data_IF_936179286511
#
_entry.id   IF_936179286511
#
_cell.length_a   1.000
_cell.length_b   1.000
_cell.length_c   1.000
_cell.angle_alpha   90.00
_cell.angle_beta   90.00
_cell.angle_gamma   90.00
#
_symmetry.space_group_name_H-M   'P 1'
#
loop_
_entity.id
_entity.type
_entity.pdbx_description
1 polymer ?
#
# COMPACT_ATOMS: atom_id res chain seq x y z
N UNK A 1 25.62 -3.63 -17.78
CA UNK A 1 25.44 -5.20 -17.20
C UNK A 1 24.04 -5.49 -16.19
N UNK A 2 24.60 -5.15 -14.82
CA UNK A 2 23.31 -5.20 -13.71
C UNK A 2 21.42 -5.06 -14.33
N UNK A 3 21.07 -4.03 -15.01
CA UNK A 3 19.93 -4.09 -15.36
C UNK A 3 19.50 -4.92 -16.48
N UNK A 4 20.35 -5.86 -17.03
CA UNK A 4 19.87 -6.79 -17.77
C UNK A 4 19.19 -8.07 -17.03
N UNK A 5 20.82 -8.42 -16.35
CA UNK A 5 20.69 -9.76 -15.55
C UNK A 5 19.22 -9.62 -14.59
N UNK A 6 18.97 -8.44 -14.05
CA UNK A 6 17.32 -8.27 -13.36
C UNK A 6 16.67 -8.73 -14.03
N UNK A 7 16.15 -8.74 -15.15
CA UNK A 7 15.35 -9.01 -16.04
C UNK A 7 14.33 -10.59 -16.07
N UNK A 8 15.91 -11.71 -15.74
CA UNK A 8 15.82 -12.69 -15.71
C UNK A 8 16.02 -13.32 -14.89
N UNK A 9 15.04 -14.37 -14.46
CA UNK A 9 15.38 -15.41 -13.29
C UNK A 9 15.06 -16.56 -13.80
N UNK A 10 15.05 -17.52 -12.76
CA UNK A 10 15.07 -19.42 -12.59
C UNK A 10 13.93 -19.61 -12.03
N UNK A 11 12.84 -20.33 -12.64
CA UNK A 11 11.67 -20.33 -11.73
C UNK A 11 11.21 -22.20 -12.41
N UNK A 12 11.75 -23.09 -11.13
CA UNK A 12 11.06 -24.54 -11.20
C UNK A 12 9.42 -24.67 -11.26
N UNK A 13 8.71 -25.75 -12.38
CA UNK A 13 8.29 -26.46 -11.75
C UNK A 13 7.84 -27.56 -12.11
N UNK A 14 7.17 -28.35 -11.55
CA UNK A 14 7.08 -30.01 -11.64
C UNK A 14 6.36 -30.39 -13.32
N UNK A 15 5.50 -29.43 -14.16
CA UNK A 15 4.60 -29.66 -15.08
C UNK A 15 5.45 -28.89 -16.21
N UNK A 16 6.26 -27.90 -16.20
CA UNK A 16 7.23 -27.60 -17.65
C UNK A 16 8.22 -28.25 -17.04
N UNK A 17 8.83 -28.89 -16.48
CA UNK A 17 10.02 -29.93 -16.11
C UNK A 17 9.69 -31.25 -16.97
N UNK A 18 8.55 -31.72 -16.20
CA UNK A 18 7.89 -32.88 -17.02
C UNK A 18 7.83 -32.42 -18.36
N UNK A 19 7.58 -31.81 -18.83
CA UNK A 19 7.28 -31.13 -20.86
C UNK A 19 8.42 -30.90 -21.34
N UNK A 20 9.63 -30.23 -20.72
CA UNK A 20 11.08 -30.66 -21.15
C UNK A 20 11.74 -31.70 -20.97
N UNK A 21 11.13 -32.68 -20.38
CA UNK A 21 11.95 -33.84 -20.24
C UNK A 21 11.17 -34.86 -21.16
N UNK A 22 10.08 -34.71 -21.45
CA UNK A 22 9.16 -35.54 -22.62
C UNK A 22 9.98 -35.09 -24.45
N UNK A 23 9.58 -33.84 -24.12
CA UNK A 23 10.01 -32.92 -25.67
C UNK A 23 11.33 -33.23 -25.89
N UNK A 24 12.65 -33.05 -24.75
CA UNK A 24 13.86 -32.86 -25.21
C UNK A 24 14.13 -33.89 -26.03
N UNK A 25 14.21 -35.15 -25.53
CA UNK A 25 14.61 -36.49 -26.12
C UNK A 25 13.56 -36.81 -27.37
N UNK A 26 12.49 -36.54 -27.27
CA UNK A 26 11.22 -36.78 -28.45
C UNK A 26 12.21 -35.80 -29.78
N UNK A 27 12.19 -34.84 -29.86
CA UNK A 27 13.38 -33.88 -30.62
C UNK A 27 14.61 -34.21 -31.33
N UNK A 28 15.08 -34.21 -29.94
CA UNK A 28 16.42 -34.96 -30.30
C UNK A 28 16.77 -36.21 -31.46
N UNK A 29 15.60 -37.40 -31.02
CA UNK A 29 15.56 -38.70 -31.82
C UNK A 29 14.96 -38.58 -33.58
N UNK A 30 13.91 -37.53 -33.18
CA UNK A 30 13.50 -36.80 -34.56
C UNK A 30 14.29 -35.82 -35.25
N UNK A 31 14.92 -35.44 -34.94
CA UNK A 31 16.10 -34.46 -35.56
C UNK A 31 17.76 -35.43 -36.21
N UNK A 32 17.76 -36.42 -35.35
CA UNK A 32 19.13 -37.79 -35.38
C UNK A 32 18.20 -38.75 -36.62
N UNK A 33 16.76 -39.11 -36.84
CA UNK A 33 16.80 -40.09 -38.32
C UNK A 33 16.94 -38.96 -39.49
N UNK A 34 16.73 -37.60 -39.44
CA UNK A 34 16.91 -36.38 -40.34
C UNK A 34 18.58 -36.00 -40.67
N UNK A 35 18.92 -36.73 -39.90
CA UNK A 35 20.92 -36.19 -40.23
C UNK A 35 20.86 -34.59 -40.13
N UNK A 36 19.84 -34.22 -39.03
CA UNK A 36 20.24 -32.59 -38.63
C UNK A 36 20.09 -32.37 -37.01
N UNK A 37 20.92 -33.09 -36.38
CA UNK A 37 21.40 -33.21 -35.25
C UNK A 37 21.59 -31.96 -34.67
N UNK A 38 22.28 -30.65 -35.31
CA UNK A 38 22.34 -29.44 -34.84
C UNK A 38 21.30 -28.72 -34.94
N UNK A 39 19.77 -29.16 -35.22
CA UNK A 39 18.72 -28.40 -35.01
C UNK A 39 17.96 -28.86 -33.84
N UNK A 40 18.31 -30.18 -33.83
CA UNK A 40 17.76 -31.09 -32.63
C UNK A 40 18.33 -30.68 -30.78
N UNK A 41 19.51 -30.65 -30.99
CA UNK A 41 20.48 -30.07 -30.15
C UNK A 41 19.95 -28.33 -29.76
N UNK A 42 19.88 -27.48 -30.74
CA UNK A 42 19.13 -26.14 -30.38
C UNK A 42 17.83 -25.88 -30.41
N UNK A 43 16.73 -27.11 -30.94
CA UNK A 43 15.29 -26.96 -30.07
C UNK A 43 15.48 -27.98 -28.81
N UNK A 44 16.21 -28.38 -28.26
CA UNK A 44 16.36 -29.21 -27.01
C UNK A 44 16.83 -27.42 -26.15
N UNK A 45 17.75 -27.33 -26.80
CA UNK A 45 18.45 -25.57 -25.60
C UNK A 45 17.17 -24.44 -25.58
N UNK A 46 16.68 -24.29 -26.31
CA UNK A 46 15.42 -23.80 -26.55
C UNK A 46 14.17 -23.96 -25.27
N UNK A 47 14.02 -25.34 -25.66
CA UNK A 47 12.70 -25.78 -25.04
C UNK A 47 13.43 -25.69 -23.17
N UNK A 48 14.78 -26.58 -23.32
CA UNK A 48 15.34 -26.28 -22.16
C UNK A 48 15.25 -24.79 -21.12
N UNK A 49 15.53 -23.81 -21.72
CA UNK A 49 15.57 -22.66 -21.53
C UNK A 49 13.92 -21.62 -21.60
N UNK A 50 13.35 -22.15 -22.18
CA UNK A 50 11.98 -21.37 -22.40
C UNK A 50 11.29 -22.01 -21.11
N UNK A 51 11.38 -23.31 -20.46
CA UNK A 51 10.78 -24.54 -19.28
C UNK A 51 11.56 -23.42 -18.07
N UNK A 52 12.55 -23.29 -18.10
CA UNK A 52 13.24 -22.17 -16.50
C UNK A 52 13.51 -20.68 -16.83
N UNK A 53 13.68 -20.61 -17.98
CA UNK A 53 14.07 -18.64 -17.92
C UNK A 53 12.30 -18.02 -17.72
N UNK A 54 12.51 -17.31 -16.54
CA UNK A 54 11.71 -15.96 -16.48
C UNK A 54 12.24 -14.79 -17.71
N UNK A 55 11.26 -14.09 -17.59
CA UNK A 55 11.32 -12.48 -18.13
C UNK A 55 10.70 -11.54 -17.43
N UNK A 56 10.71 -11.12 -16.28
CA UNK A 56 10.40 -10.03 -15.37
C UNK A 56 9.46 -11.23 -14.88
N UNK A 57 9.94 -12.16 -14.13
CA UNK A 57 8.99 -12.95 -13.60
C UNK A 57 7.89 -13.84 -14.09
N UNK A 58 7.37 -13.53 -15.21
CA UNK A 58 6.53 -14.73 -16.16
C UNK A 58 7.54 -15.70 -16.99
N UNK A 59 7.25 -16.90 -17.36
CA UNK A 59 7.91 -17.30 -18.70
C UNK A 59 7.01 -16.94 -19.69
N UNK A 60 7.63 -17.70 -21.43
CA UNK A 60 6.62 -17.57 -22.06
C UNK A 60 5.98 -18.25 -22.26
N UNK A 61 5.44 -19.15 -21.46
CA UNK A 61 4.20 -19.64 -21.96
C UNK A 61 2.88 -18.43 -20.83
N UNK A 62 3.77 -17.98 -19.71
CA UNK A 62 3.08 -16.89 -19.32
C UNK A 62 2.73 -15.59 -19.24
N UNK A 63 3.70 -15.57 -20.55
CA UNK A 63 3.66 -14.24 -21.52
C UNK A 63 2.44 -14.55 -22.26
N UNK A 64 2.44 -15.70 -23.27
CA UNK A 64 1.37 -15.72 -24.33
C UNK A 64 -0.32 -16.05 -23.41
N UNK A 65 -0.10 -16.50 -22.12
CA UNK A 65 -1.46 -16.12 -21.13
C UNK A 65 -1.87 -15.11 -21.30
N UNK A 66 -0.72 -14.23 -20.59
CA UNK A 66 -1.06 -12.73 -20.37
C UNK A 66 -1.36 -11.60 -21.91
N UNK A 67 -0.87 -11.71 -22.93
CA UNK A 67 -1.25 -11.30 -24.12
C UNK A 67 -2.93 -11.68 -24.52
N UNK A 68 -3.71 -12.95 -24.64
CA UNK A 68 -4.57 -13.59 -24.92
C UNK A 68 -5.85 -13.24 -23.22
N UNK A 69 -4.86 -12.94 -22.21
CA UNK A 69 -5.93 -12.46 -21.52
C UNK A 69 -6.43 -10.93 -21.31
N UNK A 70 -5.14 -10.24 -21.19
CA UNK A 70 -5.53 -8.70 -21.82
C UNK A 70 -5.87 -8.71 -23.22
N UNK A 71 -5.77 -9.45 -24.40
CA UNK A 71 -7.15 -9.21 -25.10
C UNK A 71 -8.52 -9.82 -25.24
N UNK A 72 -8.68 -10.37 -24.36
CA UNK A 72 -9.99 -10.75 -23.83
C UNK A 72 -10.81 -9.61 -22.92
N UNK A 73 -9.83 -9.13 -21.79
CA UNK A 73 -9.75 -8.06 -20.84
C UNK A 73 -10.01 -6.12 -20.93
N UNK A 74 -9.05 -6.35 -22.56
CA UNK A 74 -8.98 -4.45 -22.18
C UNK A 74 -10.04 -4.01 -23.04
N UNK A 75 -11.69 -4.27 -22.94
CA UNK A 75 -12.60 -3.91 -23.22
C UNK A 75 -13.68 -3.37 -22.07
N UNK A 76 -13.36 -4.37 -21.58
CA UNK A 76 -14.25 -4.93 -19.91
C UNK A 76 -14.48 -3.79 -18.85
N UNK A 77 -15.03 -3.08 -18.36
CA UNK A 77 -14.58 -2.68 -16.79
C UNK A 77 -14.73 -4.07 -16.25
N UNK A 78 -13.87 -4.23 -14.84
CA UNK A 78 -13.82 -4.64 -13.71
C UNK A 78 -15.16 -4.75 -13.60
N UNK A 79 -16.03 -5.70 -12.64
CA UNK A 79 -17.09 -5.93 -12.19
C UNK A 79 -17.03 -5.32 -10.95
N UNK A 80 -17.92 -4.79 -10.83
CA UNK A 80 -18.15 -4.40 -8.99
C UNK A 80 -18.46 -4.90 -8.23
N UNK A 81 -17.77 -4.64 -7.12
CA UNK A 81 -18.13 -6.26 -5.67
C UNK A 81 -19.65 -5.84 -5.69
N UNK A 82 -19.99 -6.77 -4.83
CA UNK A 82 -21.38 -6.66 -4.51
C UNK A 82 -21.40 -6.33 -3.62
N UNK A 83 -22.70 -5.24 -2.91
CA UNK A 83 -22.96 -4.82 -1.82
C UNK A 83 -22.60 -5.61 -0.70
N UNK A 84 -21.58 -5.20 0.01
CA UNK A 84 -21.75 -5.61 1.36
C UNK A 84 -22.99 -6.28 2.65
N UNK A 85 -22.71 -7.20 2.73
CA UNK A 85 -23.81 -7.92 4.29
C UNK A 85 -22.88 -7.53 5.25
N UNK A 86 -23.72 -7.28 6.16
CA UNK A 86 -23.40 -7.55 7.38
C UNK A 86 -23.66 -8.78 8.03
N UNK A 87 -22.44 -9.85 8.30
CA UNK A 87 -23.03 -11.51 8.92
C UNK A 87 -23.09 -11.02 10.61
N UNK A 88 -23.88 -11.55 10.83
CA UNK A 88 -24.58 -11.67 12.49
C UNK A 88 -22.96 -12.85 13.20
N UNK A 89 -22.45 -12.60 13.75
CA UNK A 89 -21.29 -13.39 14.72
C UNK A 89 -21.22 -13.07 16.12
N UNK A 90 -21.71 -14.39 17.09
CA UNK A 90 -21.10 -14.83 17.96
C UNK A 90 -20.50 -13.90 18.75
N UNK A 91 -20.36 -12.61 19.15
CA UNK A 91 -20.00 -11.89 20.21
C UNK A 91 -21.23 -10.69 20.22
N UNK A 92 -21.78 -10.49 21.25
CA UNK A 92 -22.88 -8.74 20.84
C UNK A 92 -22.42 -7.96 20.75
N UNK A 93 -21.91 -7.45 19.31
CA UNK A 93 -21.58 -5.63 19.69
C UNK A 93 -20.71 -5.81 18.47
N UNK A 94 -20.20 -7.05 17.54
CA UNK A 94 -18.90 -6.95 16.72
C UNK A 94 -19.96 -6.97 15.14
N UNK A 95 -19.99 -6.82 14.64
CA UNK A 95 -20.79 -6.71 13.15
C UNK A 95 -19.67 -6.55 12.10
N UNK A 96 -19.41 -8.01 11.34
CA UNK A 96 -18.06 -7.77 10.39
C UNK A 96 -18.45 -7.97 9.07
N UNK A 97 -18.40 -6.76 8.05
CA UNK A 97 -18.79 -6.91 7.09
C UNK A 97 -18.35 -8.46 6.14
N UNK A 98 -18.86 -8.72 5.09
CA UNK A 98 -18.97 -9.63 4.23
C UNK A 98 -19.02 -9.11 2.69
N UNK A 99 -18.33 -9.18 1.69
CA UNK A 99 -19.22 -9.52 0.28
C UNK A 99 -18.87 -10.10 -1.05
N UNK A 100 -19.05 -10.05 -2.10
CA UNK A 100 -17.91 -10.73 -3.15
C UNK A 100 -17.61 -9.88 -3.69
N UNK A 101 -16.05 -10.22 -3.99
CA UNK A 101 -15.26 -9.95 -5.16
C UNK A 101 -14.47 -10.49 -5.84
N UNK A 102 -15.19 -10.76 -7.17
CA UNK A 102 -14.65 -11.78 -8.00
C UNK A 102 -15.41 -13.34 -7.42
N UNK A 103 -14.58 -14.40 -7.28
CA UNK A 103 -14.52 -15.41 -6.75
C UNK A 103 -14.64 -15.86 -5.97
N UNK A 104 -14.73 -14.83 -4.80
CA UNK A 104 -13.99 -15.14 -3.85
C UNK A 104 -15.29 -14.10 -2.84
N UNK A 105 -15.49 -15.08 -1.74
CA UNK A 105 -15.79 -13.89 -0.40
C UNK A 105 -14.84 -13.31 0.45
N UNK A 106 -15.09 -11.93 0.46
CA UNK A 106 -13.80 -11.45 1.28
C UNK A 106 -14.22 -10.37 2.46
N UNK A 107 -13.57 -10.31 3.42
CA UNK A 107 -13.61 -9.84 4.66
C UNK A 107 -12.69 -8.74 4.90
N UNK A 108 -12.65 -7.38 5.72
CA UNK A 108 -11.58 -6.76 6.12
C UNK A 108 -11.54 -6.63 7.55
N UNK A 109 -10.42 -6.69 7.90
CA UNK A 109 -9.48 -6.03 9.26
C UNK A 109 -9.15 -4.76 9.02
N UNK A 110 -9.71 -4.01 8.99
CA UNK A 110 -8.61 -2.45 10.13
C UNK A 110 -7.76 -2.79 10.58
N UNK A 111 -6.72 -2.38 10.29
CA UNK A 111 -4.89 -1.85 11.41
C UNK A 111 -5.10 -0.73 11.78
N UNK A 112 -5.33 -0.67 13.00
CA UNK A 112 -5.54 0.76 13.76
C UNK A 112 -4.04 1.41 14.18
N UNK A 113 -3.52 2.74 13.44
CA UNK A 113 -2.09 2.70 13.81
C UNK A 113 -2.34 3.50 15.25
N UNK A 114 -0.99 3.18 16.24
CA UNK A 114 -0.76 3.79 17.10
C UNK A 114 -0.54 5.01 17.15
N UNK A 115 -0.93 5.83 17.81
CA UNK A 115 -1.32 7.94 17.26
C UNK A 115 0.08 7.78 17.98
N UNK A 116 0.77 8.78 17.47
CA UNK A 116 2.22 9.72 17.32
C UNK A 116 3.14 8.71 17.37
N UNK A 117 3.25 7.43 16.99
CA UNK A 117 4.52 7.02 16.30
C UNK A 117 5.69 7.59 15.49
N UNK A 118 6.58 8.13 15.68
CA UNK A 118 7.56 8.79 15.32
C UNK A 118 7.79 8.02 14.06
N UNK A 119 8.03 8.14 12.87
CA UNK A 119 9.02 7.62 11.78
C UNK A 119 10.09 8.64 11.13
N UNK A 120 11.43 7.93 11.55
CA UNK A 120 12.66 8.34 11.33
C UNK A 120 12.95 7.61 10.11
N UNK A 121 13.71 8.24 9.41
CA UNK A 121 14.64 8.10 8.46
C UNK A 121 16.11 7.75 8.22
N UNK A 122 16.40 6.88 8.10
CA UNK A 122 18.04 6.39 8.30
C UNK A 122 18.75 5.50 6.82
N UNK A 123 19.16 6.33 6.39
CA UNK A 123 19.78 6.18 5.04
C UNK A 123 18.77 5.95 4.38
N UNK A 124 17.85 6.37 3.86
CA UNK A 124 16.51 6.46 3.36
C UNK A 124 15.67 5.25 3.88
N UNK A 125 16.17 4.58 4.34
CA UNK A 125 14.55 3.63 5.16
C UNK A 125 14.27 4.44 6.28
N UNK A 126 12.57 3.92 6.14
CA UNK A 126 11.75 4.28 7.28
C UNK A 126 11.82 3.08 8.48
N UNK A 127 12.10 3.80 9.62
CA UNK A 127 12.01 3.19 11.17
C UNK A 127 11.04 3.88 11.63
N UNK A 128 9.91 2.56 11.87
CA UNK A 128 8.69 3.01 13.21
C UNK A 128 8.48 1.85 14.01
N UNK A 129 8.04 1.73 15.38
CA UNK A 129 7.47 0.86 15.89
C UNK A 129 6.34 0.17 15.39
N UNK A 130 5.22 1.35 14.55
CA UNK A 130 4.00 0.75 14.24
C UNK A 130 3.84 -0.46 12.93
N UNK A 131 4.43 -1.39 13.20
CA UNK A 131 4.98 -2.06 12.16
C UNK A 131 3.98 -3.61 12.35
N UNK A 132 3.86 -4.47 10.96
CA UNK A 132 2.83 -5.38 10.95
C UNK A 132 3.69 -6.18 10.49
N UNK A 133 4.40 -7.54 10.73
CA UNK A 133 4.96 -8.53 9.83
C UNK A 133 4.06 -9.65 9.34
N UNK A 134 4.19 -10.00 8.04
CA UNK A 134 3.50 -10.49 7.06
C UNK A 134 3.96 -12.39 7.50
N UNK A 135 5.44 -12.23 8.30
CA UNK A 135 5.09 -13.69 8.51
C UNK A 135 4.27 -13.94 9.38
N UNK A 136 4.45 -12.86 10.72
CA UNK A 136 3.56 -13.02 11.80
C UNK A 136 1.74 -13.11 10.93
N UNK A 137 0.81 -12.43 10.24
CA UNK A 137 0.05 -12.65 9.67
C UNK A 137 -0.24 -14.46 8.84
N UNK A 138 0.91 -15.08 8.50
CA UNK A 138 1.02 -16.20 7.74
C UNK A 138 0.71 -17.14 8.82
N UNK A 139 1.51 -16.93 9.93
CA UNK A 139 1.63 -17.93 11.36
C UNK A 139 0.24 -17.69 11.57
N UNK A 140 -0.28 -16.68 11.91
CA UNK A 140 -1.83 -16.74 12.33
C UNK A 140 -2.72 -17.34 11.49
N UNK A 141 -3.01 -17.40 9.99
CA UNK A 141 -3.77 -17.65 8.59
C UNK A 141 -3.59 -19.18 9.00
N UNK A 142 -2.26 -19.35 8.72
CA UNK A 142 -1.82 -21.16 9.19
C UNK A 142 -2.51 -21.66 10.26
N UNK A 143 -2.61 -21.18 11.44
CA UNK A 143 -2.92 -22.00 12.87
C UNK A 143 -4.80 -21.94 12.85
N UNK A 144 -5.23 -20.61 12.44
CA UNK A 144 -6.42 -20.58 12.38
C UNK A 144 -7.15 -21.02 11.33
N UNK A 145 -6.84 -20.54 10.40
CA UNK A 145 -7.53 -20.49 8.77
C UNK A 145 -6.74 -20.73 7.51
N UNK A 146 -6.11 -22.13 7.36
CA UNK A 146 -5.09 -22.36 6.54
C UNK A 146 -5.86 -22.63 5.06
N UNK A 147 -7.45 -22.55 4.88
CA UNK A 147 -7.68 -22.45 3.65
C UNK A 147 -8.20 -20.58 3.01
N UNK A 148 -7.66 -20.33 3.98
CA UNK A 148 -7.89 -18.64 3.73
C UNK A 148 -6.82 -18.11 3.12
N UNK A 149 -6.41 -17.30 1.66
CA UNK A 149 -5.52 -16.11 1.67
C UNK A 149 -5.84 -15.33 2.80
N UNK A 150 -4.69 -13.84 2.57
CA UNK A 150 -4.62 -12.87 3.23
C UNK A 150 -4.35 -11.61 2.56
N UNK A 151 -5.08 -10.55 2.22
CA UNK A 151 -4.34 -9.67 1.34
C UNK A 151 -3.49 -8.37 2.36
N UNK A 152 -2.26 -7.98 2.44
CA UNK A 152 -2.14 -7.03 3.48
C UNK A 152 -2.13 -6.07 3.18
N UNK A 153 -2.70 -4.64 2.45
CA UNK A 153 -3.47 -3.96 1.63
C UNK A 153 -3.09 -2.42 2.41
N UNK A 154 -2.30 -1.89 2.23
CA UNK A 154 -1.78 -0.68 2.33
C UNK A 154 -1.79 0.43 1.09
N UNK A 155 -2.77 1.59 1.42
CA UNK A 155 -3.06 2.87 0.65
C UNK A 155 -2.87 3.69 1.11
N UNK A 156 -2.32 4.79 0.27
CA UNK A 156 -2.31 5.99 0.78
C UNK A 156 -1.21 7.44 -0.51
N UNK A 157 -0.84 8.02 0.02
CA UNK A 157 -0.23 9.29 -0.80
C UNK A 157 0.98 9.49 0.21
N UNK A 158 1.90 10.12 -0.53
CA UNK A 158 3.00 10.89 0.08
C UNK A 158 3.23 12.36 0.07
N UNK A 159 2.41 13.05 -0.76
CA UNK A 159 2.31 14.38 -0.47
C UNK A 159 0.10 14.35 -1.36
N UNK A 160 -0.40 15.10 -0.63
CA UNK A 160 -1.30 15.33 -0.46
C UNK A 160 -2.01 16.45 -2.01
N UNK A 161 -3.54 15.78 -2.56
CA UNK A 161 -4.04 16.69 -3.69
C UNK A 161 -5.15 18.05 -3.67
N UNK A 162 -4.94 18.69 -2.10
CA UNK A 162 -5.30 19.13 -1.63
C UNK A 162 -4.77 20.52 -2.04
N UNK A 163 -3.55 20.61 -2.07
CA UNK A 163 -2.54 22.09 -1.90
C UNK A 163 -2.42 22.09 -3.23
N UNK A 164 -2.29 23.43 -3.24
CA UNK A 164 -2.08 24.01 -4.52
C UNK A 164 0.06 22.92 -5.23
N UNK A 165 -0.52 22.82 -6.67
CA UNK A 165 0.70 21.96 -7.33
C UNK A 165 2.50 22.70 -7.30
N UNK A 166 2.08 24.12 -6.76
CA UNK A 166 3.15 24.90 -6.47
C UNK A 166 3.93 24.50 -5.10
N UNK A 167 3.02 24.09 -4.32
CA UNK A 167 3.26 23.66 -3.29
C UNK A 167 3.41 22.19 -2.76
N UNK A 168 3.22 21.58 -3.39
CA UNK A 168 2.68 20.04 -3.54
C UNK A 168 4.59 19.79 -4.18
N UNK A 169 4.71 20.44 -5.36
CA UNK A 169 6.11 20.26 -5.81
C UNK A 169 7.22 20.81 -5.17
N UNK A 170 7.30 21.51 -4.22
CA UNK A 170 7.80 22.40 -3.26
C UNK A 170 8.33 21.19 -1.69
N UNK A 171 7.57 20.79 -1.74
CA UNK A 171 7.47 19.87 -0.46
C UNK A 171 7.79 18.50 -1.05
N UNK A 172 7.74 17.77 -2.31
CA UNK A 172 8.54 16.75 -2.72
C UNK A 172 9.92 16.84 -2.81
N UNK A 173 10.29 18.10 -3.10
CA UNK A 173 11.96 18.90 -2.94
C UNK A 173 12.21 18.90 -1.82
N UNK A 174 11.37 18.90 -0.28
CA UNK A 174 11.93 18.52 0.90
C UNK A 174 12.00 17.66 1.37
N UNK A 175 11.23 16.53 1.02
CA UNK A 175 10.86 15.08 1.59
C UNK A 175 11.64 14.42 0.84
N UNK A 176 12.32 14.52 -0.72
CA UNK A 176 12.93 13.91 -1.62
C UNK A 176 12.19 12.69 -1.91
N UNK A 177 13.06 11.48 -1.90
CA UNK A 177 12.70 10.41 -2.08
C UNK A 177 12.53 9.50 -0.92
N UNK A 178 12.32 9.75 0.18
CA UNK A 178 12.34 8.96 1.53
C UNK A 178 10.80 8.36 1.70
N UNK A 179 10.69 7.00 1.97
CA UNK A 179 9.50 6.55 2.24
C UNK A 179 8.55 6.95 3.53
N UNK A 180 8.05 8.15 3.03
CA UNK A 180 7.39 8.41 4.33
C UNK A 180 6.28 9.39 3.73
N UNK A 181 5.25 8.36 4.20
CA UNK A 181 3.72 8.73 3.66
C UNK A 181 3.09 9.66 4.12
N UNK A 182 2.55 10.88 4.17
CA UNK A 182 1.61 12.06 5.10
C UNK A 182 0.79 11.11 5.29
N UNK A 183 -0.02 9.92 4.49
CA UNK A 183 -1.33 9.72 4.93
C UNK A 183 -1.20 7.99 4.89
N UNK A 184 -1.27 7.35 4.96
CA UNK A 184 -1.22 5.87 4.76
C UNK A 184 -2.17 4.82 5.64
N UNK A 185 -3.26 4.15 5.42
CA UNK A 185 -3.99 2.88 6.02
C UNK A 185 -3.71 1.97 5.37
N UNK A 186 -4.21 0.89 6.66
CA UNK A 186 -3.45 -0.63 5.77
C UNK A 186 -4.83 -1.64 6.70
N UNK A 187 -5.17 -2.29 5.80
CA UNK A 187 -6.05 -3.49 5.95
C UNK A 187 -5.16 -4.43 6.07
N UNK A 188 -6.03 -5.52 6.38
CA UNK A 188 -5.81 -7.17 6.03
C UNK A 188 -7.11 -7.52 5.43
N UNK A 189 -7.52 -8.13 4.18
CA UNK A 189 -8.27 -8.42 3.53
C UNK A 189 -8.09 -10.21 3.44
N UNK A 190 -9.42 -10.87 4.26
CA UNK A 190 -9.19 -12.44 4.08
C UNK A 190 -10.29 -12.83 2.65
N UNK A 191 -9.28 -13.40 2.20
CA UNK A 191 -10.57 -14.28 1.02
C UNK A 191 -11.01 -15.71 0.96
N UNK A 192 -12.11 -15.98 0.68
CA UNK A 192 -12.29 -17.21 1.08
C UNK A 192 -12.77 -17.77 -0.60
N UNK A 193 -12.20 -18.61 -0.92
CA UNK A 193 -12.41 -19.67 -2.17
C UNK A 193 -13.59 -20.31 -1.78
N UNK A 194 -14.74 -20.61 -2.55
CA UNK A 194 -15.74 -21.83 -2.11
C UNK A 194 -15.26 -23.24 -2.43
N UNK A 195 -14.05 -23.12 -3.12
CA UNK A 195 -13.68 -24.62 -3.72
C UNK A 195 -12.73 -25.29 -2.78
N UNK A 196 -11.98 -24.16 -2.51
CA UNK A 196 -10.83 -24.70 -1.25
C UNK A 196 -11.51 -24.44 -0.10
N UNK A 197 -12.17 -23.96 0.84
CA UNK A 197 -12.84 -23.61 1.82
C UNK A 197 -14.07 -24.67 2.48
N UNK A 198 -14.50 -25.49 1.38
CA UNK A 198 -15.64 -26.31 1.32
C UNK A 198 -15.85 -27.24 2.67
N UNK A 199 -14.39 -27.81 3.19
CA UNK A 199 -14.63 -28.75 4.46
C UNK A 199 -14.71 -27.72 5.79
N UNK A 200 -14.20 -26.45 5.59
CA UNK A 200 -13.87 -25.91 6.97
C UNK A 200 -15.69 -24.99 7.03
N UNK A 201 -16.20 -24.71 5.52
CA UNK A 201 -17.26 -23.66 5.65
C UNK A 201 -18.60 -24.78 6.23
N UNK A 202 -18.46 -25.87 5.60
CA UNK A 202 -19.74 -27.11 5.89
C UNK A 202 -19.93 -27.23 7.28
N UNK A 203 -18.83 -27.29 8.14
CA UNK A 203 -18.54 -27.72 9.22
C UNK A 203 -19.54 -26.45 10.38
N UNK A 204 -20.39 -25.12 9.98
CA UNK A 204 -20.60 -24.32 10.45
C UNK A 204 -22.20 -24.15 9.72
N UNK A 205 -22.21 -24.16 8.49
CA UNK A 205 -23.58 -24.23 7.69
C UNK A 205 -23.58 -24.78 6.46
N UNK A 206 -24.86 -25.04 5.83
CA UNK A 206 -24.56 -25.17 4.54
C UNK A 206 -24.87 -24.10 3.75
N UNK A 207 -24.09 -24.61 2.21
CA UNK A 207 -23.58 -23.57 1.18
C UNK A 207 -23.34 -21.91 1.77
N UNK A 208 -23.77 -21.01 1.16
CA UNK A 208 -23.10 -19.83 1.52
C UNK A 208 -23.00 -19.29 2.78
N UNK A 209 -24.03 -19.13 3.58
CA UNK A 209 -24.16 -18.96 4.94
C UNK A 209 -22.79 -19.49 5.78
N UNK A 210 -22.62 -20.96 5.42
CA UNK A 210 -21.62 -21.48 6.02
C UNK A 210 -20.07 -20.63 5.83
N UNK A 211 -20.09 -20.41 4.78
CA UNK A 211 -18.81 -19.65 4.05
C UNK A 211 -18.90 -18.39 4.46
N UNK A 212 -19.69 -17.98 4.57
CA UNK A 212 -19.84 -16.39 5.57
C UNK A 212 -19.54 -16.51 6.89
N UNK A 213 -20.34 -17.58 7.46
CA UNK A 213 -19.54 -17.46 9.38
C UNK A 213 -18.39 -18.13 9.27
N UNK A 214 -17.84 -18.89 8.44
CA UNK A 214 -16.37 -19.17 8.23
C UNK A 214 -15.41 -18.05 8.37
N UNK A 215 -15.67 -17.01 7.36
CA UNK A 215 -15.13 -15.94 7.25
C UNK A 215 -15.26 -15.03 8.21
N UNK A 216 -16.20 -14.84 8.60
CA UNK A 216 -16.35 -13.75 9.88
C UNK A 216 -15.71 -14.60 11.04
N UNK A 217 -16.08 -15.36 11.52
CA UNK A 217 -15.14 -16.07 12.76
C UNK A 217 -13.72 -15.97 12.10
N UNK A 218 -13.23 -16.52 11.73
CA UNK A 218 -11.80 -16.15 10.98
C UNK A 218 -11.78 -14.81 11.02
N UNK A 219 -12.02 -13.73 10.35
CA UNK A 219 -11.37 -11.95 10.81
C UNK A 219 -11.61 -11.89 12.08
N UNK A 220 -12.86 -12.12 12.95
CA UNK A 220 -12.83 -11.93 14.22
C UNK A 220 -11.41 -12.45 15.31
N UNK A 221 -11.06 -13.79 14.82
CA UNK A 221 -9.92 -14.52 15.66
C UNK A 221 -8.69 -13.78 15.37
N UNK A 222 -8.56 -13.60 13.83
CA UNK A 222 -7.25 -13.18 13.08
C UNK A 222 -7.17 -11.32 13.71
N UNK A 223 -8.41 -10.65 14.22
CA UNK A 223 -7.98 -9.68 14.58
C UNK A 223 -8.00 -9.54 15.94
N UNK A 224 -8.47 -10.47 16.84
CA UNK A 224 -7.95 -10.71 18.46
C UNK A 224 -6.52 -11.09 18.72
N UNK A 225 -6.05 -11.88 17.76
CA UNK A 225 -4.78 -12.47 17.51
C UNK A 225 -3.97 -11.31 17.01
N UNK A 226 -3.93 -11.01 16.18
CA UNK A 226 -3.24 -9.54 16.03
C UNK A 226 -3.22 -8.49 17.66
N UNK A 227 -4.41 -8.11 18.06
CA UNK A 227 -4.53 -7.61 19.06
C UNK A 227 -3.77 -8.15 20.41
N UNK A 228 -4.01 -9.39 20.70
CA UNK A 228 -3.02 -10.01 21.56
C UNK A 228 -1.08 -9.61 21.32
N UNK A 229 -0.84 -9.94 20.17
CA UNK A 229 0.44 -9.58 19.75
C UNK A 229 0.72 -8.32 19.60
N UNK A 230 -0.08 -6.92 20.37
CA UNK A 230 0.42 -5.79 20.37
C UNK A 230 0.03 -4.73 18.91
N UNK A 231 -0.71 -5.76 17.93
CA UNK A 231 -1.41 -4.77 16.71
C UNK A 231 -2.56 -5.00 16.87
N UNK A 232 -2.97 -3.40 16.99
CA UNK A 232 -4.44 -3.02 16.96
C UNK A 232 -5.19 -3.51 15.61
N UNK A 233 -6.46 -4.28 15.85
CA UNK A 233 -6.70 -4.60 14.87
C UNK A 233 -8.09 -4.72 14.91
N UNK A 234 -9.23 -4.15 14.29
CA UNK A 234 -10.57 -4.35 14.10
C UNK A 234 -11.40 -4.56 13.04
N UNK A 235 -12.33 -6.00 13.19
CA UNK A 235 -12.99 -6.17 11.93
C UNK A 235 -14.27 -4.98 11.53
N UNK A 236 -13.73 -4.85 10.05
CA UNK A 236 -14.49 -3.94 9.16
C UNK A 236 -16.29 -3.80 9.19
N UNK A 237 -16.62 -2.81 9.64
CA UNK A 237 -18.28 -3.10 9.42
C UNK A 237 -18.92 -2.60 8.10
N UNK A 238 -17.94 -2.17 7.08
CA UNK A 238 -17.88 -1.60 6.02
C UNK A 238 -17.07 -1.74 5.42
N UNK A 239 -16.94 -1.92 3.64
CA UNK A 239 -15.91 -1.92 2.78
C UNK A 239 -15.65 -0.23 2.26
N UNK A 240 -16.71 0.73 2.82
CA UNK A 240 -16.38 1.73 2.78
C UNK A 240 -15.34 2.42 2.44
N UNK A 241 -14.59 2.29 3.11
CA UNK A 241 -13.27 3.16 4.20
C UNK A 241 -11.99 2.82 2.95
N UNK A 242 -11.84 0.88 2.76
CA UNK A 242 -10.91 0.26 2.01
C UNK A 242 -10.94 0.35 0.43
N UNK A 243 -12.55 0.70 0.27
CA UNK A 243 -13.10 1.35 -1.04
C UNK A 243 -12.79 2.67 -1.67
N UNK A 244 -12.62 3.61 -0.65
CA UNK A 244 -12.23 5.00 -0.73
C UNK A 244 -11.14 4.77 -1.12
N UNK A 245 -10.25 4.10 0.03
CA UNK A 245 -8.92 4.74 0.05
C UNK A 245 -7.96 3.38 -1.24
N UNK A 246 -8.85 2.46 -1.66
CA UNK A 246 -8.22 2.02 -2.79
C UNK A 246 -9.01 2.12 -4.11
N UNK A 247 -9.35 3.08 -3.92
CA UNK A 247 -10.05 3.60 -5.56
C UNK A 247 -9.21 4.24 -6.51
N UNK A 248 -9.70 3.43 -7.83
CA UNK A 248 -9.19 4.08 -9.20
C UNK A 248 -9.70 4.30 -9.50
N UNK A 249 -9.54 5.20 -10.86
CA UNK A 249 -10.54 5.85 -11.86
C UNK A 249 -9.48 4.62 -13.19
N UNK A 250 -11.27 3.89 -13.98
CA UNK A 250 -10.86 2.49 -14.51
C UNK A 250 -11.73 3.33 -15.59
N UNK A 251 -10.78 3.58 -17.29
CA UNK A 251 -11.77 3.28 -17.72
C UNK A 251 -11.53 2.33 -18.97
N UNK A 252 -9.70 2.10 -19.42
CA UNK A 252 -9.46 1.01 -20.35
C UNK A 252 -8.09 0.18 -19.38
N UNK A 253 -8.01 -0.72 -19.31
CA UNK A 253 -7.02 -1.66 -19.36
C UNK A 253 -5.64 -1.23 -20.23
N UNK A 254 -4.39 -1.29 -20.39
CA UNK A 254 -3.64 -0.71 -21.13
C UNK A 254 -2.56 -2.09 -21.24
N UNK A 255 -1.69 -2.29 -21.87
CA UNK A 255 -0.23 -3.16 -21.47
C UNK A 255 0.27 -2.99 -20.41
N UNK A 256 0.68 -1.39 -20.06
CA UNK A 256 1.65 -1.26 -19.00
C UNK A 256 1.03 -0.29 -18.29
N UNK A 257 -0.45 -0.20 -18.39
CA UNK A 257 -1.64 0.85 -17.02
C UNK A 257 -2.35 0.66 -17.68
N UNK A 258 -3.17 1.25 -16.39
CA UNK A 258 -4.47 1.68 -16.83
C UNK A 258 -4.79 2.89 -16.74
N UNK A 259 -5.27 3.20 -17.71
CA UNK A 259 -6.40 4.66 -18.03
C UNK A 259 -7.45 4.67 -17.89
N UNK A 260 -7.19 5.91 -16.48
CA UNK A 260 -8.19 6.54 -16.17
C UNK A 260 -9.00 7.91 -16.54
N UNK A 261 -9.93 8.46 -16.28
CA UNK A 261 -10.54 9.98 -16.45
C UNK A 261 -9.70 10.67 -16.71
N UNK A 262 -8.62 11.13 -15.56
CA UNK A 262 -7.28 11.79 -15.74
C UNK A 262 -6.00 11.54 -15.09
N UNK A 263 -5.95 10.21 -14.98
CA UNK A 263 -4.84 9.90 -14.30
C UNK A 263 -4.52 8.59 -14.88
N UNK A 264 -3.71 7.91 -14.58
CA UNK A 264 -3.07 6.80 -14.98
C UNK A 264 -2.63 5.94 -13.93
N UNK A 265 -3.04 4.89 -13.51
CA UNK A 265 -2.33 3.80 -12.67
C UNK A 265 -1.81 2.70 -13.33
N UNK A 266 -0.88 2.21 -13.37
CA UNK A 266 0.75 1.12 -13.40
C UNK A 266 1.04 0.41 -12.56
N UNK A 267 0.54 -0.64 -12.69
CA UNK A 267 1.13 -2.13 -11.45
C UNK A 267 2.40 -2.74 -11.62
N UNK A 268 3.02 -2.69 -10.60
CA UNK A 268 4.52 -2.95 -10.52
C UNK A 268 4.45 -4.10 -9.61
N UNK A 269 5.95 -5.28 -9.85
CA UNK A 269 6.48 -5.71 -8.48
C UNK A 269 8.07 -5.08 -8.20
N UNK A 270 8.08 -4.95 -6.99
CA UNK A 270 8.91 -4.97 -6.71
C UNK A 270 9.66 -5.13 -5.25
N UNK A 271 10.76 -6.02 -5.24
CA UNK A 271 11.03 -6.82 -4.08
C UNK A 271 11.91 -5.82 -3.35
N UNK A 272 11.55 -4.47 -2.77
CA UNK A 272 11.90 -4.42 -2.30
C UNK A 272 11.94 -3.67 -0.59
N UNK A 273 10.66 -4.18 -0.85
CA UNK A 273 9.66 -3.90 0.61
C UNK A 273 9.15 -2.46 0.64
N UNK A 274 8.73 -1.99 1.62
CA UNK A 274 8.03 -0.83 1.79
C UNK A 274 8.89 0.60 1.42
N UNK A 275 10.40 0.18 2.05
CA UNK A 275 10.89 1.36 1.60
C UNK A 275 11.06 2.06 0.19
N UNK A 276 11.04 0.82 -0.55
CA UNK A 276 11.64 0.87 -2.59
C UNK A 276 9.89 1.31 -2.47
N UNK A 277 9.05 0.83 -2.28
CA UNK A 277 7.77 1.17 -2.30
C UNK A 277 6.99 2.33 -1.84
N UNK A 278 7.15 3.27 -1.15
CA UNK A 278 6.67 4.26 -0.65
C UNK A 278 7.56 5.70 -0.64
N UNK A 279 8.99 5.63 -1.31
CA UNK A 279 10.04 6.17 -2.37
C UNK A 279 9.75 6.73 -3.55
N UNK A 280 8.64 5.72 -4.03
CA UNK A 280 8.56 5.87 -5.90
C UNK A 280 7.74 7.34 -5.56
N UNK A 281 7.83 8.52 -6.75
CA UNK A 281 6.83 9.64 -6.72
C UNK A 281 5.51 8.95 -7.23
N UNK A 282 4.50 9.02 -6.63
CA UNK A 282 2.84 9.10 -7.07
C UNK A 282 2.01 9.87 -6.30
N UNK A 283 0.83 9.83 -7.09
CA UNK A 283 -0.34 10.59 -6.68
C UNK A 283 -1.32 9.83 -5.60
N UNK A 284 -1.34 8.63 -5.54
CA UNK A 284 -1.60 7.97 -4.78
C UNK A 284 -0.58 6.49 -5.00
N UNK A 285 -0.46 5.83 -3.58
CA UNK A 285 -0.07 4.94 -3.86
C UNK A 285 -0.69 3.67 -3.05
N UNK A 286 -0.71 2.11 -3.95
CA UNK A 286 -1.50 0.96 -3.11
C UNK A 286 -0.59 0.01 -3.24
N UNK A 287 -0.35 -0.63 -2.42
CA UNK A 287 0.18 -1.71 -1.92
C UNK A 287 -0.27 -3.15 -1.50
N UNK A 288 0.25 -4.10 -2.13
CA UNK A 288 -1.00 -5.48 -1.61
C UNK A 288 0.46 -6.73 -1.00
N UNK A 289 0.48 -7.38 -0.23
CA UNK A 289 1.23 -8.44 0.23
C UNK A 289 0.07 -9.44 0.17
N UNK A 290 0.26 -10.31 -0.80
CA UNK A 290 -0.49 -11.55 -0.71
C UNK A 290 0.34 -12.99 0.13
N UNK A 291 -0.46 -13.24 1.20
CA UNK A 291 -0.38 -14.14 2.01
C UNK A 291 -1.23 -15.90 2.02
N UNK A 292 -0.43 -16.55 1.66
CA UNK A 292 -0.78 -18.03 1.53
C UNK A 292 0.21 -19.06 2.67
N UNK A 293 -0.64 -19.72 3.00
CA UNK A 293 -0.10 -20.55 3.93
C UNK A 293 1.00 -21.94 3.47
N UNK A 294 1.88 -21.16 3.80
CA UNK A 294 2.88 -22.46 3.34
C UNK A 294 3.65 -22.09 1.66
N UNK A 295 3.30 -21.16 1.22
CA UNK A 295 3.53 -20.23 -0.10
C UNK A 295 4.42 -18.95 -0.03
N UNK A 296 5.58 -18.95 -0.92
CA UNK A 296 6.18 -17.87 -0.52
C UNK A 296 4.67 -16.51 -1.07
N UNK A 297 4.90 -14.97 -0.52
CA UNK A 297 3.55 -14.18 -0.42
C UNK A 297 4.47 -13.50 -2.12
N UNK A 298 3.31 -12.90 -2.46
CA UNK A 298 3.34 -12.16 -4.02
C UNK A 298 3.11 -10.83 -3.53
N UNK A 299 3.88 -9.67 -4.03
CA UNK A 299 3.45 -8.48 -3.53
C UNK A 299 3.39 -7.54 -5.28
N UNK A 300 2.58 -6.65 -4.72
CA UNK A 300 1.75 -5.70 -5.89
C UNK A 300 2.14 -4.57 -5.44
N UNK A 301 3.06 -3.18 -6.46
CA UNK A 301 2.39 -1.86 -6.23
C UNK A 301 2.04 -1.06 -7.06
N UNK A 302 0.95 -0.54 -7.00
CA UNK A 302 0.14 0.63 -8.13
C UNK A 302 0.28 1.89 -7.68
N UNK A 303 0.92 2.17 -8.89
CA UNK A 303 1.32 4.04 -8.74
C UNK A 303 0.31 4.70 -9.32
N UNK A 304 -0.53 5.65 -8.71
CA UNK A 304 -1.24 6.24 -10.19
C UNK A 304 -0.36 7.51 -9.89
N UNK A 305 -0.69 8.17 -11.57
CA UNK A 305 -0.08 9.58 -11.44
C UNK A 305 -0.71 10.31 -12.32
N UNK A 306 -0.88 11.28 -12.60
CA UNK A 306 -1.60 12.85 -13.43
C UNK A 306 -1.01 12.52 -14.70
N UNK A 307 0.36 12.19 -15.25
CA UNK A 307 1.48 11.66 -16.31
C UNK A 307 0.82 10.77 -16.60
N UNK A 308 1.49 10.13 -17.84
CA UNK A 308 1.92 8.84 -18.10
C UNK A 308 3.45 7.98 -17.42
N UNK A 309 2.74 6.93 -16.69
CA UNK A 309 3.58 6.28 -15.50
C UNK A 309 5.15 5.57 -16.25
N UNK A 310 5.96 6.29 -15.65
CA UNK A 310 7.10 6.04 -16.10
C UNK A 310 7.60 4.88 -15.14
N UNK A 311 8.90 3.58 -15.44
CA UNK A 311 9.28 2.95 -14.11
C UNK A 311 9.84 2.97 -13.47
N UNK A 312 9.79 3.35 -12.24
CA UNK A 312 10.53 3.66 -10.93
C UNK A 312 12.09 2.78 -10.97
N UNK A 313 13.24 2.88 -10.43
CA UNK A 313 14.25 2.34 -10.22
C UNK A 313 13.73 1.16 -9.33
N UNK A 314 13.94 -0.08 -9.78
CA UNK A 314 14.17 -1.30 -8.90
C UNK A 314 12.47 -1.80 -9.03
N UNK A 315 11.63 -0.81 -9.72
CA UNK A 315 10.24 -1.63 -10.01
C UNK A 315 10.46 -2.22 -11.66
N UNK A 316 9.29 -3.29 -11.53
CA UNK A 316 8.96 -4.27 -13.04
C UNK A 316 8.01 -4.11 -13.21
N UNK A 317 7.54 -3.31 -14.47
CA UNK A 317 6.11 -3.55 -14.49
C UNK A 317 5.59 -4.62 -14.90
N UNK A 318 4.14 -4.88 -14.57
CA UNK A 318 3.30 -6.28 -14.78
C UNK A 318 2.54 -6.15 -16.11
N UNK A 319 3.36 -6.14 -17.26
CA UNK A 319 2.47 -5.84 -18.38
C UNK A 319 1.38 -6.81 -18.89
N UNK A 320 0.61 -6.70 -19.18
CA UNK A 320 -0.61 -7.29 -19.58
C UNK A 320 -2.05 -8.07 -18.38
N UNK A 321 -1.12 -7.50 -17.35
CA UNK A 321 -1.62 -7.85 -15.87
C UNK A 321 -2.87 -6.67 -14.63
N UNK A 322 -2.46 -5.69 -15.79
CA UNK A 322 -2.40 -4.83 -14.77
C UNK A 322 -3.79 -4.34 -13.84
N UNK A 323 -5.07 -4.93 -14.75
CA UNK A 323 -6.29 -5.49 -13.84
C UNK A 323 -6.05 -6.52 -12.91
N UNK A 324 -5.59 -7.60 -13.51
CA UNK A 324 -5.42 -8.34 -12.06
C UNK A 324 -4.20 -8.15 -11.03
N UNK A 325 -3.52 -7.20 -10.97
CA UNK A 325 -2.77 -6.48 -9.82
C UNK A 325 -3.83 -5.18 -8.72
N UNK A 326 -4.27 -4.84 -9.33
CA UNK A 326 -5.69 -4.26 -8.48
C UNK A 326 -6.25 -5.52 -7.39
N UNK A 327 -6.08 -6.49 -7.87
CA UNK A 327 -6.60 -7.42 -6.82
C UNK A 327 -5.48 -8.27 -6.28
N UNK A 328 -4.52 -7.80 -6.22
CA UNK A 328 -2.99 -8.68 -5.55
C UNK A 328 -2.61 -9.45 -6.58
N UNK A 329 -3.00 -9.98 -7.54
CA UNK A 329 -2.93 -10.97 -8.32
C UNK A 329 -1.32 -10.89 -8.94
N UNK A 330 -0.20 -11.15 -8.59
CA UNK A 330 1.34 -11.31 -8.86
C UNK A 330 1.74 -12.60 -9.49
N UNK A 331 1.92 -12.36 -10.60
CA UNK A 331 2.90 -13.40 -11.34
C UNK A 331 4.62 -13.68 -10.51
N UNK A 332 4.70 -12.99 -9.69
CA UNK A 332 5.99 -12.53 -9.06
C UNK A 332 6.35 -12.62 -7.48
N UNK A 333 6.91 -13.85 -7.56
CA UNK A 333 6.72 -14.10 -5.28
C UNK A 333 8.21 -13.46 -5.05
N UNK A 334 7.63 -13.28 -3.60
CA UNK A 334 8.31 -12.10 -3.09
C UNK A 334 8.77 -12.81 -1.84
N UNK A 335 9.50 -11.88 -0.76
CA UNK A 335 9.57 -12.28 0.44
C UNK A 335 8.42 -11.73 1.71
N UNK A 336 8.74 -12.10 3.23
CA UNK A 336 7.96 -11.29 4.15
C UNK A 336 8.71 -9.87 4.64
N UNK A 337 7.95 -9.20 4.90
CA UNK A 337 8.25 -7.64 5.53
C UNK A 337 7.48 -7.61 6.58
N UNK A 338 8.28 -6.35 7.26
CA UNK A 338 7.74 -5.97 8.41
C UNK A 338 6.95 -4.61 7.27
N UNK A 339 5.97 -4.67 7.53
CA UNK A 339 4.95 -3.48 6.87
C UNK A 339 4.41 -2.12 7.98
N UNK A 340 4.76 -1.28 7.59
CA UNK A 340 3.91 0.68 8.64
C UNK A 340 2.72 0.41 8.66
N UNK A 341 2.16 0.43 9.44
CA UNK A 341 0.81 0.41 10.00
C UNK A 341 0.08 1.66 9.45
N UNK A 342 0.36 2.84 9.83
CA UNK A 342 0.28 3.72 10.03
C UNK A 342 0.45 4.74 8.74
N UNK A 343 0.70 6.47 8.92
CA UNK A 343 1.32 7.04 7.82
C UNK A 343 2.77 7.76 8.76
N UNK A 344 3.53 8.01 7.99
CA UNK A 344 4.53 8.88 8.21
C UNK A 344 4.41 10.30 9.22
N UNK A 345 3.55 10.79 8.45
CA UNK A 345 2.94 12.19 8.62
C UNK A 345 3.73 12.97 8.24
N UNK A 346 3.77 14.60 9.12
CA UNK A 346 4.51 15.73 8.78
C UNK A 346 6.14 15.66 9.21
N UNK A 347 6.65 16.06 8.52
CA UNK A 347 8.25 16.77 8.53
C UNK A 347 8.06 17.44 9.99
N UNK A 348 8.57 16.70 11.30
CA UNK A 348 8.58 17.90 12.48
C UNK A 348 10.14 18.22 12.99
N UNK A 349 10.79 17.62 12.16
CA UNK A 349 12.68 17.73 12.65
C UNK A 349 13.40 16.83 12.27
N UNK A 350 14.65 16.80 12.76
CA UNK A 350 15.60 15.66 12.83
C UNK A 350 16.11 15.46 13.92
N UNK A 351 16.22 14.38 14.12
CA UNK A 351 17.54 13.39 15.44
C UNK A 351 18.53 14.41 15.40
N UNK A 352 19.56 14.43 16.80
CA UNK A 352 20.93 14.80 16.80
C UNK A 352 21.93 15.01 15.74
N UNK A 353 21.60 13.40 15.31
CA UNK A 353 22.67 12.91 13.96
C UNK A 353 21.80 13.28 12.72
N UNK A 354 20.97 13.86 12.41
CA UNK A 354 20.77 14.82 11.19
C UNK A 354 19.62 13.53 10.54
N UNK A 355 18.99 13.09 11.12
CA UNK A 355 17.84 12.17 10.26
C UNK A 355 16.43 12.25 10.80
N UNK A 356 15.90 13.09 9.32
CA UNK A 356 14.72 13.36 9.49
C UNK A 356 13.40 12.47 10.64
N UNK A 357 12.52 13.51 11.17
CA UNK A 357 11.83 12.91 11.77
C UNK A 357 10.32 12.96 11.89
N UNK A 358 9.57 11.97 11.50
CA UNK A 358 8.07 12.19 10.56
C UNK A 358 7.45 12.18 12.00
N UNK A 359 5.93 12.62 12.21
CA UNK A 359 5.47 12.67 13.10
C UNK A 359 3.69 12.55 12.43
N UNK A 360 3.07 11.98 12.81
CA UNK A 360 1.12 11.62 12.20
C UNK A 360 0.52 12.50 13.16
N UNK A 361 -0.40 12.77 12.54
CA UNK A 361 -1.64 13.68 13.22
C UNK A 361 -2.76 13.48 13.09
N UNK A 362 -2.82 12.47 12.19
CA UNK A 362 -4.33 12.17 10.97
C UNK A 362 -5.11 10.85 11.87
N UNK A 363 -4.39 10.63 13.03
CA UNK A 363 -4.93 9.12 14.00
C UNK A 363 -5.91 9.53 14.69
N UNK A 364 -5.85 10.34 16.01
CA UNK A 364 -6.74 11.22 16.68
C UNK A 364 -6.36 12.78 17.08
N UNK A 365 -8.10 13.24 17.35
CA UNK A 365 -7.93 14.90 17.59
C UNK A 365 -7.23 15.25 18.28
N UNK A 366 -6.32 16.56 18.17
CA UNK A 366 -5.02 16.82 19.29
C UNK A 366 -5.48 18.28 19.30
N UNK A 367 -4.94 19.25 20.29
CA UNK A 367 -4.60 20.78 20.50
C UNK A 367 -3.25 20.82 20.33
N UNK A 368 -2.77 21.11 19.53
CA UNK A 368 -0.99 21.77 18.84
C UNK A 368 -0.92 23.36 19.48
N UNK A 369 0.23 23.65 20.23
CA UNK A 369 0.52 24.55 20.78
C UNK A 369 2.10 24.62 20.12
N UNK A 370 2.21 25.38 19.14
CA UNK A 370 3.07 25.81 17.98
C UNK A 370 4.39 26.82 19.05
N UNK A 371 5.59 27.29 18.68
CA UNK A 371 5.98 27.53 19.71
C UNK A 371 6.17 29.03 19.72
N UNK A 372 6.55 29.56 17.93
CA UNK A 372 6.93 30.56 17.44
C UNK A 372 6.03 30.70 16.24
N UNK A 373 6.00 32.03 15.29
CA UNK A 373 5.58 31.91 14.26
C UNK A 373 5.87 31.25 12.89
N UNK A 374 6.98 31.33 13.10
CA UNK A 374 8.16 29.87 12.47
C UNK A 374 7.64 28.67 12.02
N UNK A 375 7.35 27.99 13.31
CA UNK A 375 6.77 26.61 13.52
C UNK A 375 5.20 26.45 12.93
N UNK A 376 4.73 27.43 13.51
CA UNK A 376 3.44 27.77 12.74
C UNK A 376 3.54 28.01 11.57
N UNK A 377 4.01 28.94 10.25
CA UNK A 377 4.24 28.35 9.16
C UNK A 377 4.36 27.26 8.94
N UNK A 378 5.95 26.62 9.19
CA UNK A 378 6.42 25.35 8.44
C UNK A 378 5.23 24.08 8.95
N UNK A 379 4.75 24.08 9.77
CA UNK A 379 3.47 22.97 10.54
C UNK A 379 2.35 23.08 9.45
N UNK A 380 1.77 24.64 8.82
CA UNK A 380 0.46 24.71 7.76
C UNK A 380 0.68 24.20 6.91
N UNK A 381 2.26 24.54 5.88
CA UNK A 381 3.13 24.63 4.83
C UNK A 381 3.08 23.18 4.40
N UNK A 382 3.44 22.59 6.02
CA UNK A 382 3.99 20.87 5.36
C UNK A 382 2.63 20.02 5.56
N UNK A 383 1.32 20.72 6.46
CA UNK A 383 0.39 19.98 6.72
C UNK A 383 -0.22 20.63 4.97
N UNK A 384 -0.98 21.52 4.74
CA UNK A 384 -1.41 21.16 3.38
C UNK A 384 -0.72 20.54 2.54
N UNK A 385 0.74 20.88 2.12
CA UNK A 385 1.18 19.78 0.98
C UNK A 385 0.79 18.13 1.47
N UNK A 386 1.06 17.85 3.25
CA UNK A 386 0.47 16.44 3.47
C UNK A 386 -1.15 16.40 3.00
N UNK A 387 -2.05 17.04 2.55
CA UNK A 387 -3.31 16.57 2.41
C UNK A 387 -4.30 17.26 3.52
N UNK A 388 -3.89 18.02 4.11
CA UNK A 388 -4.84 18.32 5.24
C UNK A 388 -5.51 19.73 4.52
N UNK A 389 -7.26 19.91 5.24
CA UNK A 389 -7.87 21.15 4.71
C UNK A 389 -7.57 21.80 5.95
N UNK A 390 -6.69 22.88 5.68
CA UNK A 390 -6.89 24.24 6.70
C UNK A 390 -7.69 24.77 7.16
N UNK A 391 -7.78 25.22 8.37
CA UNK A 391 -9.06 26.22 8.23
C UNK A 391 -8.32 27.73 9.15
N UNK A 392 -7.77 28.75 9.06
CA UNK A 392 -7.04 30.00 9.76
C UNK A 392 -8.02 31.07 10.08
N UNK A 393 -7.58 31.69 11.33
CA UNK A 393 -8.40 33.11 11.67
C UNK A 393 -8.19 33.94 10.43
N UNK A 394 -9.33 35.19 10.80
CA UNK A 394 -9.63 36.08 9.36
C UNK A 394 -7.91 37.01 9.62
N UNK A 395 -7.28 37.40 10.69
CA UNK A 395 -6.16 37.92 10.49
C UNK A 395 -5.36 37.72 9.38
N UNK A 396 -5.22 35.62 9.14
CA UNK A 396 -3.96 35.50 8.24
C UNK A 396 -4.94 34.86 6.51
N UNK A 397 -5.38 35.69 6.44
CA UNK A 397 -6.03 35.95 4.65
C UNK A 397 -5.38 35.64 4.02
N UNK A 398 -4.05 37.01 4.01
CA UNK A 398 -3.09 36.48 2.79
C UNK A 398 -2.14 35.13 2.97
N UNK A 399 -1.77 34.86 3.89
CA UNK A 399 -0.75 33.73 3.88
C UNK A 399 -1.65 32.42 3.54
N UNK A 400 -2.93 32.30 4.38
CA UNK A 400 -4.23 31.60 3.81
C UNK A 400 -4.19 31.32 2.42
N UNK A 401 -4.21 32.40 1.29
CA UNK A 401 -4.22 32.31 -0.07
C UNK A 401 -3.23 31.38 -0.53
N UNK A 402 -2.13 31.53 -0.19
CA UNK A 402 -0.81 30.65 -0.68
C UNK A 402 -0.70 29.41 -0.28
N UNK A 403 -1.54 28.87 1.07
CA UNK A 403 -1.29 27.11 1.29
C UNK A 403 -3.31 26.73 0.53
N UNK A 404 -3.52 27.39 0.14
CA UNK A 404 -5.54 27.08 -0.19
C UNK A 404 -6.18 26.79 1.14
N UNK A 405 -5.69 27.86 2.38
CA UNK A 405 -6.42 27.45 3.47
C UNK A 405 -7.85 28.01 3.37
N UNK A 406 -8.82 27.74 4.19
CA UNK A 406 -10.33 28.56 4.35
C UNK A 406 -9.53 29.30 5.40
N UNK A 407 -10.90 30.57 5.20
CA UNK A 407 -10.53 31.24 6.54
C UNK A 407 -12.35 30.85 7.37
N UNK A 408 -12.15 30.93 9.02
CA UNK A 408 -12.93 30.61 9.11
C UNK A 408 -12.64 31.00 11.10
N UNK A 409 -13.76 30.98 12.14
CA UNK A 409 -13.55 30.86 13.39
C UNK A 409 -12.52 30.45 14.48
N UNK A 410 -12.67 29.17 14.02
CA UNK A 410 -11.77 28.19 14.73
C UNK A 410 -10.29 27.55 13.66
N UNK A 411 -9.40 28.39 14.02
CA UNK A 411 -7.90 27.70 13.40
C UNK A 411 -8.02 26.28 13.87
N UNK A 412 -7.69 25.35 12.67
CA UNK A 412 -7.72 24.00 12.78
C UNK A 412 -6.85 23.55 11.38
N UNK A 413 -6.71 22.28 11.38
CA UNK A 413 -6.01 21.24 9.93
C UNK A 413 -6.81 19.63 10.40
N UNK A 414 -7.74 19.75 9.15
CA UNK A 414 -8.40 18.81 9.43
C UNK A 414 -8.03 17.50 8.39
N UNK A 415 -7.52 16.58 9.10
CA UNK A 415 -7.02 15.30 7.99
C UNK A 415 -7.95 14.34 8.19
N UNK A 416 -8.08 13.11 7.04
CA UNK A 416 -9.38 12.48 6.95
C UNK A 416 -10.20 11.92 8.00
N UNK A 417 -9.23 11.73 8.87
CA UNK A 417 -9.97 10.81 10.33
C UNK A 417 -9.58 11.64 11.76
N UNK A 418 -9.11 12.79 11.75
CA UNK A 418 -8.71 13.46 12.76
C UNK A 418 -8.75 14.75 12.81
N UNK A 419 -8.44 15.78 13.69
CA UNK A 419 -8.58 17.34 13.54
C UNK A 419 -7.59 17.58 14.53
N UNK A 420 -6.48 19.03 14.15
CA UNK A 420 -5.38 19.13 14.52
C UNK A 420 -5.98 20.80 15.13
N UNK A 421 -6.70 21.02 16.37
CA UNK A 421 -6.70 22.51 16.58
C UNK A 421 -5.66 23.17 16.81
N UNK A 422 -5.66 24.53 16.28
CA UNK A 422 -4.27 25.30 16.73
C UNK A 422 -4.55 26.32 17.79
N UNK A 423 -4.57 25.32 18.70
CA UNK A 423 -4.90 26.70 19.72
C UNK A 423 -5.75 25.82 20.98
N UNK A 424 -5.71 25.97 22.37
CA UNK A 424 -6.29 25.24 23.16
C UNK A 424 -7.89 24.68 22.88
N UNK A 425 -7.96 23.50 22.68
CA UNK A 425 -9.50 23.06 22.69
C UNK A 425 -9.11 21.94 24.20
N UNK A 426 -10.85 21.85 24.45
CA UNK A 426 -10.96 21.01 25.62
C UNK A 426 -11.36 19.79 24.82
N UNK A 427 -10.95 18.59 26.05
CA UNK A 427 -11.23 17.12 25.74
C UNK A 427 -10.41 16.65 24.56
N UNK A 428 -9.34 17.00 24.15
CA UNK A 428 -8.62 16.33 23.18
C UNK A 428 -7.47 16.42 23.86
N UNK A 429 -6.68 15.83 23.45
CA UNK A 429 -4.88 15.59 23.70
C UNK A 429 -4.05 16.84 22.92
N UNK A 430 -3.10 17.25 23.89
CA UNK A 430 -1.84 18.37 23.78
C UNK A 430 -0.96 17.78 23.27
N UNK A 431 -0.45 18.59 22.19
CA UNK A 431 1.10 18.54 21.37
C UNK A 431 1.39 19.59 21.72
N UNK A 432 2.62 19.61 21.88
CA UNK A 432 3.62 20.86 21.95
C UNK A 432 4.59 20.97 21.23
N UNK A 433 5.33 21.67 20.21
CA UNK A 433 5.78 21.56 19.42
C UNK A 433 6.98 23.13 19.55
N UNK A 434 8.05 22.62 20.09
CA UNK A 434 9.45 23.56 20.07
C UNK A 434 10.42 23.23 18.54
N UNK A 435 11.67 23.95 18.82
CA UNK A 435 12.57 24.11 18.12
C UNK A 435 13.67 22.97 18.02
N UNK A 436 13.69 22.37 19.59
CA UNK A 436 14.42 21.31 20.14
C UNK A 436 13.65 20.20 20.85
N UNK A 437 12.51 20.07 20.57
CA UNK A 437 11.54 18.72 20.77
C UNK A 437 10.39 18.63 20.99
N UNK A 438 9.44 17.62 20.72
CA UNK A 438 8.02 17.76 20.29
C UNK A 438 7.31 16.92 21.36
N UNK A 439 6.36 17.38 22.59
CA UNK A 439 5.80 17.15 23.42
C UNK A 439 4.29 16.54 22.62
N UNK A 440 3.95 15.01 23.00
CA UNK A 440 3.12 14.20 22.60
C UNK A 440 2.26 12.94 23.91
N UNK A 441 1.03 13.23 24.11
CA UNK A 441 0.58 12.45 24.75
C UNK A 441 1.31 11.19 24.99
N UNK A 442 1.63 10.56 23.27
CA UNK A 442 2.62 9.16 24.44
C UNK A 442 4.48 9.49 24.67
N UNK A 443 4.60 10.50 23.89
CA UNK A 443 6.13 11.13 24.57
C UNK A 443 6.14 12.49 24.91
N UNK A 444 6.71 12.44 26.20
CA UNK A 444 6.51 13.45 27.32
C UNK A 444 7.36 14.49 26.88
N UNK A 445 8.99 13.88 25.84
CA UNK A 445 10.02 15.13 25.43
C UNK A 445 10.44 14.24 24.53
N UNK A 446 10.19 14.18 23.16
CA UNK A 446 10.95 13.70 21.94
C UNK A 446 11.96 14.94 21.48
N UNK A 447 13.51 14.79 21.91
CA UNK A 447 13.81 16.11 21.14
C UNK A 447 14.15 15.29 19.65
N UNK A 448 13.95 16.63 19.10
CA UNK A 448 14.07 16.99 17.92
C UNK A 448 15.13 18.58 17.57
N UNK A 449 15.53 18.13 15.97
CA UNK A 449 16.17 20.15 15.87
C UNK A 449 15.46 20.29 14.84
N UNK A 450 15.25 21.56 14.61
CA UNK A 450 14.09 22.08 13.94
C UNK A 450 15.19 21.89 11.95
N UNK A 451 14.49 21.91 11.25
CA UNK A 451 14.90 21.59 9.98
C UNK A 451 14.39 23.02 9.39
N UNK A 452 15.09 23.62 8.48
CA UNK A 452 14.53 25.01 7.97
C UNK A 452 15.66 24.59 6.83
N UNK A 453 14.38 24.48 5.75
CA UNK A 453 14.75 24.26 3.94
C UNK A 453 14.30 25.46 3.67
N UNK A 454 15.12 26.12 2.99
CA UNK A 454 15.11 27.37 2.15
C UNK A 454 13.86 27.68 1.40
N UNK A 455 13.64 26.45 0.76
CA UNK A 455 12.11 26.65 0.03
C UNK A 455 11.02 26.92 0.60
N UNK A 456 10.82 26.81 1.84
CA UNK A 456 9.94 27.24 3.13
C UNK A 456 9.97 28.46 3.53
N UNK A 457 11.69 29.62 3.37
CA UNK A 457 11.62 30.68 3.88
C UNK A 457 10.67 31.51 3.11
N UNK A 458 10.06 31.87 1.62
CA UNK A 458 9.11 32.18 1.48
C UNK A 458 7.72 32.83 1.82
N UNK A 459 7.12 31.53 2.71
CA UNK A 459 5.97 31.79 3.55
C UNK A 459 6.11 32.21 5.13
N UNK A 460 7.38 32.03 5.17
CA UNK A 460 7.62 33.13 6.60
C UNK A 460 7.90 34.38 6.37
N UNK A 461 7.99 34.54 5.09
CA UNK A 461 8.36 36.42 5.21
C UNK A 461 6.86 36.98 4.59
N UNK A 462 5.57 36.31 4.40
CA UNK A 462 4.34 37.02 4.17
C UNK A 462 3.92 36.90 5.99
N UNK A 463 4.15 36.28 6.34
CA UNK A 463 3.27 36.38 8.21
C UNK A 463 4.57 37.26 8.74
N UNK A 464 5.69 37.62 8.48
CA UNK A 464 6.25 38.99 8.70
C UNK A 464 6.11 40.36 8.41
N UNK A 465 5.50 40.27 6.78
CA UNK A 465 5.07 41.92 6.53
C UNK A 465 3.64 41.96 6.78
#
# INVERSE_FOLDING_TARGET
MNKILGIFGLRFTTGHMIWAAALIPAGILLFASLDLLWLGITLAVLIALGSVVTIRGRRVTGWVAAVFAWRRRHRNVPTRPSEPAVGATVMPGDHVAVRWQDEYLVSAIELVPRPFTPTVIVNGAAFTDDVLDTRLVEQLVAAHCPDLQADVVSSGYRVGKTAPATLVSLYEQVVGPYPAPANRRTWIVLRADPETTRKSSQRRDSGVAGLARYLVASATRIADQLAGNGIDARPARSFDDLDRATEISFEREMWSAIKGRSTFTAAYSAPGGPDVWWSARADHTITRVRIRPGEAPTSTVLLTTLANPTTPRGFSCLFGGQRAALYGISPVNDRHYELPIGSAGVLVGETADRYPVYMPFDDVDVSINLGDARLFTQFIVRSAAAGAVITLLPQFTEFAGFVNARIGEEAKVVWPNATTYLGPHAGVGRVILRDNFIDTPRHRQLPIRLINPREESRYQMVLEG
#
